data_IF_946054309757
#
_entry.id   IF_946054309757
#
_cell.length_a   1.000
_cell.length_b   1.000
_cell.length_c   1.000
_cell.angle_alpha   90.00
_cell.angle_beta   90.00
_cell.angle_gamma   90.00
#
_symmetry.space_group_name_H-M   'P 1'
#
loop_
_entity.id
_entity.type
_entity.pdbx_description
1 polymer ?
#
# COMPACT_ATOMS: atom_id res chain seq x y z
N UNK A 1 -9.89 -3.53 -6.75
CA UNK A 1 -10.07 -4.85 -6.20
C UNK A 1 -9.37 -6.11 -7.06
N UNK A 2 -8.14 -7.24 -6.43
CA UNK A 2 -7.53 -8.32 -6.77
C UNK A 2 -7.43 -8.83 -5.88
N UNK A 3 -8.14 -9.79 -5.75
CA UNK A 3 -8.23 -11.07 -5.17
C UNK A 3 -6.90 -12.34 -5.21
N UNK A 4 -5.87 -12.82 -4.49
CA UNK A 4 -4.61 -13.30 -4.98
C UNK A 4 -4.71 -13.66 -3.23
N UNK A 5 -4.78 -15.49 -3.45
CA UNK A 5 -4.32 -16.29 -2.30
C UNK A 5 -4.87 -15.98 -1.09
N UNK A 6 -5.99 -15.74 -0.69
CA UNK A 6 -7.14 -15.82 0.50
C UNK A 6 -6.93 -14.42 0.76
N UNK A 7 -5.99 -13.72 0.16
CA UNK A 7 -5.98 -11.71 0.87
C UNK A 7 -6.30 -11.15 -0.74
N UNK A 8 -7.23 -9.76 0.03
CA UNK A 8 -7.27 -8.71 -0.80
C UNK A 8 -6.01 -7.87 -0.36
N UNK A 9 -5.88 -6.62 -1.28
CA UNK A 9 -5.20 -5.60 -1.23
C UNK A 9 -5.89 -4.37 -1.65
N UNK A 10 -5.41 -3.85 -0.86
CA UNK A 10 -5.86 -1.52 -0.61
C UNK A 10 -4.61 -0.79 -0.96
N UNK A 11 -4.48 -0.11 -1.71
CA UNK A 11 -3.32 0.67 -2.04
C UNK A 11 -3.84 2.25 -1.08
N UNK A 12 -3.32 2.74 -0.80
CA UNK A 12 -3.50 3.79 -0.14
C UNK A 12 -2.64 4.76 0.27
N UNK A 13 -2.72 6.05 -0.18
CA UNK A 13 -1.89 7.22 -0.01
C UNK A 13 -2.14 8.05 1.36
N UNK A 14 -1.86 7.80 2.50
CA UNK A 14 -1.80 8.34 3.18
C UNK A 14 -1.39 9.49 4.07
N UNK A 15 -2.09 10.66 4.04
CA UNK A 15 -1.31 12.03 4.18
C UNK A 15 -0.92 12.01 5.13
N UNK A 16 -0.88 11.26 6.18
CA UNK A 16 -0.18 11.29 7.68
C UNK A 16 0.96 10.40 7.64
N UNK A 17 0.92 9.95 7.05
CA UNK A 17 2.30 8.75 6.80
C UNK A 17 3.30 9.41 6.19
N UNK A 18 2.76 10.44 4.85
CA UNK A 18 3.36 10.60 3.92
C UNK A 18 3.73 10.17 2.53
N UNK A 19 3.50 8.75 2.53
CA UNK A 19 3.98 7.84 1.73
C UNK A 19 2.80 7.18 1.27
N UNK A 20 3.11 6.25 -0.32
CA UNK A 20 1.99 5.45 -0.68
C UNK A 20 2.03 4.06 0.08
N UNK A 21 1.60 3.19 0.63
CA UNK A 21 1.13 2.31 1.55
C UNK A 21 -0.08 1.31 0.82
N UNK A 22 0.13 -0.30 1.01
CA UNK A 22 -0.64 -1.36 0.48
C UNK A 22 -1.04 -1.75 1.76
N UNK A 23 -2.49 -2.07 2.15
CA UNK A 23 -2.98 -2.90 3.30
C UNK A 23 -3.69 -4.02 3.01
N UNK A 24 -3.01 -4.97 3.45
CA UNK A 24 -3.60 -6.44 3.37
C UNK A 24 -4.21 -6.77 4.30
N UNK A 25 -5.60 -7.45 3.44
CA UNK A 25 -6.86 -8.06 4.84
C UNK A 25 -7.37 -9.44 4.38
N UNK A 26 -7.76 -9.73 5.25
CA UNK A 26 -8.54 -11.13 4.70
C UNK A 26 -9.40 -11.55 3.55
N UNK A 27 -9.31 -12.15 2.45
CA UNK A 27 -10.15 -12.31 2.04
C UNK A 27 -11.76 -12.50 2.11
N UNK A 28 -11.85 -13.08 3.43
CA UNK A 28 -12.88 -13.69 4.11
C UNK A 28 -13.80 -12.74 4.75
N UNK A 29 -13.05 -11.60 5.08
CA UNK A 29 -13.55 -10.70 5.66
C UNK A 29 -12.61 -9.39 6.13
N UNK A 30 -13.37 -8.23 4.85
CA UNK A 30 -12.81 -7.19 4.68
C UNK A 30 -12.45 -6.54 5.67
N UNK A 31 -12.92 -6.35 6.63
CA UNK A 31 -12.27 -5.65 7.84
C UNK A 31 -11.83 -6.20 9.18
N UNK A 32 -11.26 -7.60 8.50
CA UNK A 32 -9.83 -8.21 9.32
C UNK A 32 -8.51 -7.74 8.42
N UNK A 33 -8.14 -6.52 9.57
CA UNK A 33 -7.19 -6.31 8.41
C UNK A 33 -5.54 -6.88 8.86
N UNK A 34 -4.86 -7.09 8.24
CA UNK A 34 -3.85 -8.12 8.56
C UNK A 34 -2.36 -6.99 8.74
N UNK A 35 -2.48 -6.12 7.87
CA UNK A 35 -0.63 -5.62 7.65
C UNK A 35 -0.72 -4.41 6.52
N UNK A 36 0.23 -3.82 6.73
CA UNK A 36 0.36 -3.29 5.11
C UNK A 36 2.18 -2.73 5.19
N UNK A 37 2.31 -3.11 3.59
CA UNK A 37 3.86 -3.27 3.27
C UNK A 37 3.78 -1.62 2.79
N UNK A 38 5.24 -1.24 2.52
CA UNK A 38 5.28 -0.04 2.47
C UNK A 38 6.99 0.10 1.86
N UNK A 39 7.15 1.52 1.71
CA UNK A 39 8.76 1.41 1.30
C UNK A 39 9.28 2.74 1.84
N UNK A 40 10.44 2.73 2.80
CA UNK A 40 10.76 3.81 2.92
C UNK A 40 12.18 3.88 2.22
N UNK A 41 12.62 5.22 2.65
CA UNK A 41 14.47 5.51 1.87
C UNK A 41 15.30 4.26 2.15
N UNK A 42 15.09 3.61 3.46
CA UNK A 42 16.22 2.31 3.82
C UNK A 42 15.59 1.01 3.28
N UNK A 43 14.78 1.07 2.63
CA UNK A 43 13.50 -0.31 2.22
C UNK A 43 12.43 -0.39 2.60
N UNK A 44 12.25 -1.91 1.98
CA UNK A 44 10.95 -2.28 2.28
C UNK A 44 10.27 -2.97 3.24
N UNK A 45 9.20 -2.57 4.15
CA UNK A 45 8.54 -2.64 5.11
C UNK A 45 7.41 -3.17 5.18
N UNK A 46 7.59 -4.29 6.18
CA UNK A 46 6.02 -5.51 6.18
C UNK A 46 5.65 -4.72 7.92
N UNK A 47 4.53 -4.26 8.17
CA UNK A 47 3.57 -4.01 9.56
C UNK A 47 2.76 -5.33 9.62
N UNK A 48 2.69 -5.82 10.78
CA UNK A 48 2.18 -7.05 10.86
C UNK A 48 1.32 -7.17 12.51
N UNK A 49 -0.05 -6.78 12.43
CA UNK A 49 -0.62 -6.10 13.75
C UNK A 49 -0.96 -7.47 14.47
N UNK A 50 -1.46 -8.66 13.19
CA UNK A 50 -1.98 -10.09 13.97
C UNK A 50 -0.68 -11.25 12.91
N UNK A 51 0.15 -11.53 14.46
CA UNK A 51 1.07 -12.30 14.11
C UNK A 51 0.50 -14.01 13.75
N UNK A 52 -0.74 -14.00 14.22
CA UNK A 52 -1.28 -15.27 13.82
C UNK A 52 -1.62 -15.22 12.35
N UNK A 53 -1.64 -14.54 11.77
CA UNK A 53 -1.60 -14.59 10.48
C UNK A 53 -0.96 -14.92 9.73
N UNK A 54 0.49 -14.39 10.03
CA UNK A 54 1.75 -15.19 9.61
C UNK A 54 1.94 -17.00 9.60
N UNK A 55 1.01 -17.62 9.77
CA UNK A 55 1.03 -19.05 9.77
C UNK A 55 0.75 -19.41 8.92
N UNK A 56 -0.09 -18.75 7.90
CA UNK A 56 -0.62 -19.01 6.41
C UNK A 56 0.70 -19.22 5.72
N UNK A 57 -0.09 -20.27 4.86
CA UNK A 57 1.43 -20.42 3.50
C UNK A 57 1.19 -19.44 2.78
N UNK A 58 0.21 -18.57 2.57
CA UNK A 58 -0.16 -17.18 1.48
C UNK A 58 0.50 -16.20 1.94
N UNK A 59 0.75 -15.63 2.99
CA UNK A 59 1.06 -14.15 2.75
C UNK A 59 2.36 -13.68 2.66
N UNK A 60 3.71 -14.68 2.68
CA UNK A 60 4.37 -14.49 1.93
C UNK A 60 4.36 -13.99 0.34
N UNK A 61 3.58 -14.57 -0.31
CA UNK A 61 3.06 -14.67 -1.65
C UNK A 61 2.56 -12.97 -1.88
N UNK A 62 1.43 -12.86 -0.85
CA UNK A 62 0.63 -12.01 -1.33
C UNK A 62 1.75 -10.58 -0.80
N UNK A 63 2.23 -10.33 0.02
CA UNK A 63 3.53 -9.43 0.45
C UNK A 63 4.73 -9.13 -1.09
N UNK A 64 4.61 -9.97 -1.76
CA UNK A 64 5.31 -10.12 -3.07
C UNK A 64 4.98 -9.49 -3.89
N UNK A 65 3.12 -9.86 -3.80
CA UNK A 65 2.57 -9.00 -5.10
C UNK A 65 2.30 -8.02 -4.77
N UNK A 66 1.62 -7.71 -3.37
CA UNK A 66 1.82 -6.25 -2.85
C UNK A 66 3.28 -5.22 -3.40
N UNK A 67 4.26 -5.65 -3.10
CA UNK A 67 5.88 -4.75 -3.57
C UNK A 67 5.35 -4.83 -4.96
N UNK A 68 4.99 -5.57 -5.96
CA UNK A 68 4.87 -5.71 -7.41
C UNK A 68 4.13 -4.59 -8.02
N UNK A 69 2.66 -4.89 -7.13
CA UNK A 69 1.83 -3.02 -7.20
C UNK A 69 2.30 -2.31 -6.65
N UNK A 70 2.64 -2.38 -5.76
CA UNK A 70 3.29 -0.99 -5.13
C UNK A 70 4.57 -0.62 -6.18
N UNK A 71 4.98 -1.08 -6.97
CA UNK A 71 6.22 -0.62 -7.70
C UNK A 71 5.87 0.17 -8.90
N UNK A 72 4.32 0.22 -8.98
CA UNK A 72 3.54 0.63 -10.32
C UNK A 72 3.37 2.35 -9.50
N UNK A 73 3.69 2.56 -8.78
CA UNK A 73 3.22 4.12 -8.11
C UNK A 73 4.66 5.01 -7.95
N UNK A 74 4.20 6.61 -8.38
CA UNK A 74 5.35 7.43 -8.35
C UNK A 74 5.71 6.74 -6.76
N UNK A 75 7.26 7.30 -6.71
CA UNK A 75 8.22 6.80 -4.93
C UNK A 75 8.04 8.31 -5.30
N UNK A 76 7.60 8.30 -3.51
CA UNK A 76 8.07 9.51 -3.11
C UNK A 76 8.57 9.63 -1.38
N UNK A 77 9.29 8.81 -1.67
CA UNK A 77 10.01 8.19 -0.26
C UNK A 77 11.08 10.12 0.41
N UNK A 78 9.91 10.79 0.93
CA UNK A 78 10.68 11.74 1.77
C UNK A 78 10.97 12.95 1.12
N UNK A 79 9.86 13.00 0.22
CA UNK A 79 9.24 13.89 -0.49
C UNK A 79 8.27 15.29 0.42
N UNK A 80 8.89 16.61 -0.37
CA UNK A 80 7.94 17.57 0.78
C UNK A 80 6.17 17.81 -0.24
N UNK A 81 5.54 17.74 0.92
CA UNK A 81 4.00 17.67 0.20
C UNK A 81 3.96 18.88 -0.70
N UNK A 82 2.99 18.81 -1.74
CA UNK A 82 2.78 19.79 -2.28
C UNK A 82 2.01 20.89 -1.25
N UNK A 83 2.88 22.33 -1.44
CA UNK A 83 2.31 23.73 -0.76
C UNK A 83 0.82 23.78 -1.01
N UNK A 84 0.36 24.23 0.00
CA UNK A 84 -1.20 24.50 0.30
C UNK A 84 -2.00 23.24 -0.03
N UNK A 85 -1.81 22.36 -0.34
CA UNK A 85 -2.61 21.09 -0.86
C UNK A 85 -3.68 20.46 0.29
N UNK A 86 -4.70 20.40 -0.04
CA UNK A 86 -5.59 19.78 1.03
C UNK A 86 -5.49 18.12 1.08
N UNK A 87 -5.84 17.54 2.15
CA UNK A 87 -5.40 16.38 2.43
C UNK A 87 -5.73 15.40 1.53
N UNK A 88 -7.31 15.75 0.74
CA UNK A 88 -7.36 14.65 -0.81
C UNK A 88 -6.62 14.93 -1.63
N UNK A 89 -6.27 16.06 -1.45
CA UNK A 89 -5.20 16.47 -2.51
C UNK A 89 -3.84 15.84 -2.69
N UNK A 90 -3.54 15.76 -1.45
CA UNK A 90 -2.01 14.90 -0.81
C UNK A 90 -2.25 13.45 -0.90
N UNK A 91 -3.54 13.11 -0.82
CA UNK A 91 -3.72 11.44 -1.25
C UNK A 91 -3.80 11.13 -2.67
N UNK A 92 -3.97 11.94 -3.22
CA UNK A 92 -4.14 11.67 -4.47
C UNK A 92 -2.86 11.75 -5.25
N UNK A 93 -2.66 12.59 -4.70
CA UNK A 93 -0.85 12.94 -5.09
C UNK A 93 0.07 11.98 -4.72
N UNK A 94 0.05 10.91 -3.68
CA UNK A 94 0.93 9.86 -2.92
C UNK A 94 0.29 8.48 -4.09
N UNK A 95 -1.57 8.66 -4.56
CA UNK A 95 -1.43 7.29 -4.95
C UNK A 95 -1.30 7.62 -6.68
N UNK A 96 -0.67 8.79 -7.08
CA UNK A 96 0.01 8.84 -8.27
C UNK A 96 0.57 7.55 -9.31
N UNK A 97 0.35 6.79 -10.03
CA UNK A 97 0.72 5.48 -10.75
C UNK A 97 1.80 6.28 -12.16
N UNK A 98 3.48 5.49 -12.19
CA UNK A 98 3.98 5.59 -13.13
C UNK A 98 3.51 4.96 -14.79
N UNK A 99 3.53 3.93 -14.29
CA UNK A 99 2.87 2.62 -15.42
C UNK A 99 1.87 3.19 -16.58
N UNK A 100 1.56 3.88 -16.25
CA UNK A 100 0.62 4.94 -17.41
C UNK A 100 -1.13 4.59 -17.15
N UNK A 101 -1.71 3.61 -15.90
CA UNK A 101 -2.82 3.24 -15.81
C UNK A 101 -3.25 3.94 -14.58
N UNK A 102 -3.04 4.77 -14.19
CA UNK A 102 -3.05 5.99 -13.58
C UNK A 102 -4.32 7.05 -13.70
N UNK A 103 -4.79 7.13 -13.01
CA UNK A 103 -5.35 9.25 -13.02
C UNK A 103 -4.67 10.34 -13.31
N UNK A 104 -4.83 10.79 -14.21
CA UNK A 104 -3.75 12.02 -14.69
C UNK A 104 -4.70 12.69 -13.91
N UNK A 105 -3.79 13.73 -12.68
CA UNK A 105 -4.22 14.79 -12.01
C UNK A 105 -4.31 16.47 -12.78
#
# INVERSE_FOLDING_TARGET
MQSTSGHFIQVIGNPDDGFTSAEIYAADNPENYIGRVFELSNGWYVQVDDLACLQGSNLVQTIIETKDELLHYVNRKGAEFPEDASRAEISLWLMQRDDGKGFSI
#
